data_IF_222311002391
#
_entry.id   IF_222311002391
#
_cell.length_a   1.000
_cell.length_b   1.000
_cell.length_c   1.000
_cell.angle_alpha   90.00
_cell.angle_beta   90.00
_cell.angle_gamma   90.00
#
_symmetry.space_group_name_H-M   'P 1'
#
loop_
_entity.id
_entity.type
_entity.pdbx_description
1 polymer ?
#
# COMPACT_ATOMS: atom_id res chain seq x y z
N UNK A 1 -8.64 -18.32 -20.72
CA UNK A 1 -7.57 -18.22 -19.33
C UNK A 1 -8.18 -16.85 -18.19
N UNK A 2 -8.72 -16.92 -17.55
CA UNK A 2 -8.42 -16.31 -15.96
C UNK A 2 -7.48 -16.01 -15.41
N UNK A 3 -6.51 -14.63 -16.55
CA UNK A 3 -5.42 -14.44 -15.54
C UNK A 3 -5.94 -13.61 -14.43
N UNK A 4 -4.91 -14.52 -13.20
CA UNK A 4 -5.13 -14.17 -12.02
C UNK A 4 -4.82 -12.78 -12.00
N UNK A 5 -5.27 -12.22 -10.66
CA UNK A 5 -4.44 -10.73 -10.26
C UNK A 5 -3.52 -11.04 -9.09
N UNK A 6 -2.26 -10.73 -9.76
CA UNK A 6 -1.09 -10.88 -8.40
C UNK A 6 -0.76 -9.37 -8.37
N UNK A 7 -1.03 -9.24 -6.72
CA UNK A 7 -0.18 -7.70 -6.24
C UNK A 7 0.75 -7.98 -5.21
N UNK A 8 2.14 -7.49 -5.32
CA UNK A 8 2.93 -6.84 -4.19
C UNK A 8 2.98 -5.92 -3.70
N UNK A 9 3.08 -6.19 -2.43
CA UNK A 9 2.65 -4.91 -1.40
C UNK A 9 4.30 -5.02 -1.13
N UNK A 10 4.84 -3.97 -1.19
CA UNK A 10 6.31 -4.07 -0.25
C UNK A 10 6.70 -2.42 0.25
N UNK A 11 7.21 -2.48 1.31
CA UNK A 11 7.81 -0.85 2.13
C UNK A 11 9.20 -1.45 2.03
N UNK A 12 10.07 -0.70 0.30
CA UNK A 12 11.05 -1.03 0.37
C UNK A 12 12.74 -0.17 0.94
N UNK A 13 11.92 0.93 2.44
CA UNK A 13 13.15 1.48 2.68
C UNK A 13 14.01 1.59 1.48
N UNK A 14 14.05 2.54 0.57
CA UNK A 14 15.52 2.76 -0.52
C UNK A 14 15.15 1.62 -1.80
N UNK A 15 14.64 1.99 -2.37
CA UNK A 15 14.44 1.45 -4.00
C UNK A 15 15.73 0.91 -4.88
N UNK A 16 16.43 1.99 -4.55
CA UNK A 16 17.75 2.12 -6.06
C UNK A 16 18.49 0.66 -5.69
N UNK A 17 19.01 0.40 -4.10
CA UNK A 17 20.12 -0.93 -4.08
C UNK A 17 19.08 -1.99 -4.36
N UNK A 18 18.38 -2.13 -4.47
CA UNK A 18 16.87 -3.20 -4.40
C UNK A 18 16.61 -3.52 -5.38
N UNK A 19 16.70 -2.52 -6.99
CA UNK A 19 16.01 -2.66 -8.06
C UNK A 19 16.49 -3.52 -8.84
N UNK A 20 17.72 -3.69 -9.39
CA UNK A 20 18.23 -5.37 -9.74
C UNK A 20 17.78 -6.53 -9.39
N UNK A 21 17.27 -6.32 -8.23
CA UNK A 21 16.59 -8.17 -7.26
C UNK A 21 14.71 -7.98 -7.94
N UNK A 22 14.12 -6.54 -7.71
CA UNK A 22 12.88 -6.32 -8.26
C UNK A 22 12.64 -6.79 -9.41
N UNK A 23 13.48 -6.56 -10.06
CA UNK A 23 13.63 -6.74 -11.72
C UNK A 23 13.32 -8.36 -11.87
N UNK A 24 14.09 -9.23 -11.55
CA UNK A 24 14.40 -10.34 -11.38
C UNK A 24 12.74 -10.93 -11.00
N UNK A 25 12.30 -10.42 -9.98
CA UNK A 25 10.98 -11.17 -9.11
C UNK A 25 9.63 -10.64 -9.48
N UNK A 26 9.59 -8.88 -9.93
CA UNK A 26 8.45 -8.29 -10.50
C UNK A 26 7.70 -9.44 -11.84
N UNK A 27 8.58 -9.79 -12.01
CA UNK A 27 7.85 -10.58 -13.87
C UNK A 27 6.65 -11.56 -13.11
N UNK A 28 6.25 -12.13 -11.63
CA UNK A 28 5.56 -12.82 -11.22
C UNK A 28 4.31 -12.00 -11.05
N UNK A 29 4.31 -10.32 -10.98
CA UNK A 29 3.14 -9.36 -10.74
C UNK A 29 2.58 -8.87 -11.93
N UNK A 30 1.83 -8.25 -11.42
CA UNK A 30 0.74 -8.04 -12.79
C UNK A 30 1.05 -6.23 -11.60
N UNK A 31 1.23 -5.95 -10.43
CA UNK A 31 1.01 -5.00 -9.56
C UNK A 31 1.59 -4.31 -8.48
N UNK A 32 2.44 -3.79 -8.30
CA UNK A 32 3.42 -3.65 -7.11
C UNK A 32 3.11 -2.03 -6.50
N UNK A 33 2.83 -2.43 -5.52
CA UNK A 33 2.89 -0.60 -4.88
C UNK A 33 3.91 -1.13 -3.31
N UNK A 34 4.10 0.04 -3.84
CA UNK A 34 5.52 0.46 -3.27
C UNK A 34 5.63 1.65 -2.09
N UNK A 35 5.84 1.58 -0.86
CA UNK A 35 6.26 2.83 0.28
C UNK A 35 7.55 2.49 0.04
N UNK A 36 8.23 4.26 0.46
CA UNK A 36 9.19 4.36 1.37
C UNK A 36 10.61 4.27 -0.19
N UNK A 37 10.16 4.64 -1.06
CA UNK A 37 11.25 5.04 -2.14
C UNK A 37 12.54 5.66 -2.07
N UNK A 38 12.47 6.74 -1.47
CA UNK A 38 13.54 7.41 -1.25
C UNK A 38 14.28 8.15 -2.05
N UNK A 39 13.62 8.11 -3.66
CA UNK A 39 14.29 8.86 -4.53
C UNK A 39 13.95 10.83 -4.26
N UNK A 40 14.40 11.15 -5.32
CA UNK A 40 14.33 12.44 -4.99
C UNK A 40 13.12 13.29 -6.21
N UNK A 41 12.47 14.35 -6.43
CA UNK A 41 11.37 14.90 -6.71
C UNK A 41 11.12 14.80 -7.95
N UNK A 42 12.24 14.82 -8.95
CA UNK A 42 12.86 14.87 -10.51
C UNK A 42 13.27 13.72 -10.67
N UNK A 43 13.47 12.94 -9.83
CA UNK A 43 13.88 11.71 -9.91
C UNK A 43 12.87 10.22 -10.43
N UNK A 44 12.82 9.97 -11.77
CA UNK A 44 12.27 8.85 -12.33
C UNK A 44 13.00 7.67 -11.38
N UNK A 45 11.57 6.56 -11.22
CA UNK A 45 12.36 4.64 -11.43
C UNK A 45 11.95 4.61 -12.51
N UNK A 46 12.45 3.47 -13.41
CA UNK A 46 12.35 2.77 -14.37
C UNK A 46 12.58 0.92 -13.87
N UNK A 47 11.74 0.49 -14.25
CA UNK A 47 12.19 -1.26 -13.94
C UNK A 47 11.34 -1.25 -15.24
N UNK A 48 12.35 -2.43 -15.78
CA UNK A 48 12.01 -3.16 -17.09
C UNK A 48 11.04 -3.85 -17.22
N UNK A 49 9.73 -3.34 -18.11
CA UNK A 49 8.49 -3.96 -18.08
C UNK A 49 7.47 -3.76 -17.70
N UNK A 50 7.33 -2.59 -16.65
CA UNK A 50 6.46 -2.02 -16.05
C UNK A 50 6.69 -0.22 -16.49
N UNK A 51 5.13 0.24 -16.29
CA UNK A 51 5.14 1.39 -16.09
C UNK A 51 5.00 1.82 -14.28
N UNK A 52 5.65 3.06 -14.36
CA UNK A 52 5.87 3.84 -12.98
C UNK A 52 4.78 4.85 -12.49
N UNK A 53 3.35 4.48 -11.75
CA UNK A 53 2.65 5.54 -11.20
C UNK A 53 3.58 6.25 -10.03
N UNK A 54 3.85 7.52 -9.66
CA UNK A 54 4.39 7.85 -8.29
C UNK A 54 3.59 9.43 -7.73
N UNK A 55 3.85 9.11 -6.38
CA UNK A 55 3.34 10.36 -5.84
C UNK A 55 5.13 11.01 -5.31
N UNK A 56 5.11 12.04 -5.43
CA UNK A 56 6.21 12.48 -4.65
C UNK A 56 5.89 14.21 -4.04
N UNK A 57 6.38 13.81 -2.65
CA UNK A 57 6.20 15.34 -2.14
C UNK A 57 7.11 16.38 -1.99
N UNK A 58 6.82 17.59 -2.32
CA UNK A 58 7.92 18.33 -2.63
C UNK A 58 8.67 18.89 -0.99
N UNK A 59 7.92 18.77 -0.11
CA UNK A 59 8.99 19.13 1.23
C UNK A 59 9.93 18.20 1.80
N UNK A 60 9.74 17.43 1.18
CA UNK A 60 10.67 16.00 2.11
C UNK A 60 11.19 14.85 1.03
N UNK A 61 12.29 14.82 1.33
CA UNK A 61 13.52 13.79 0.87
C UNK A 61 12.96 12.00 0.64
N UNK A 62 12.41 12.09 1.76
CA UNK A 62 12.04 10.83 2.38
C UNK A 62 10.68 10.76 2.59
N UNK A 63 10.04 9.49 2.33
CA UNK A 63 8.79 9.13 2.01
C UNK A 63 8.08 9.23 0.63
N UNK A 64 7.64 8.19 0.10
CA UNK A 64 7.28 8.04 -1.59
C UNK A 64 7.01 6.96 -1.65
N UNK A 65 5.34 7.01 -2.61
CA UNK A 65 4.86 6.05 -3.01
C UNK A 65 4.59 6.08 -4.33
N UNK A 66 4.85 4.55 -4.79
CA UNK A 66 4.34 4.09 -6.48
C UNK A 66 3.50 3.07 -6.29
N UNK A 67 2.93 3.24 -7.65
CA UNK A 67 2.19 1.69 -8.19
C UNK A 67 2.99 1.55 -9.33
N UNK A 68 3.69 0.21 -9.38
CA UNK A 68 4.27 -0.39 -10.66
C UNK A 68 2.76 -1.33 -11.59
N UNK A 69 2.86 -0.85 -12.57
CA UNK A 69 2.06 -1.57 -13.23
C UNK A 69 2.46 -2.71 -14.63
N UNK A 70 2.44 -3.53 -14.73
CA UNK A 70 3.13 -4.45 -15.97
C UNK A 70 2.40 -3.23 -17.02
N UNK A 71 3.39 -3.52 -18.11
CA UNK A 71 3.23 -2.80 -18.91
C UNK A 71 2.70 -2.83 -19.97
N UNK A 72 1.85 -4.33 -20.08
CA UNK A 72 0.90 -5.21 -21.36
C UNK A 72 -0.09 -4.77 -20.36
N UNK A 73 -0.66 -4.13 -19.37
CA UNK A 73 -1.65 -3.64 -18.88
C UNK A 73 -2.09 -2.32 -19.04
N UNK A 74 -3.38 -2.39 -19.41
CA UNK A 74 -4.53 -1.04 -19.28
C UNK A 74 -5.04 -0.64 -17.65
N UNK A 75 -4.19 0.83 -17.77
CA UNK A 75 -4.66 1.54 -16.42
C UNK A 75 -5.26 2.70 -16.88
N UNK A 76 -5.94 3.47 -15.96
CA UNK A 76 -6.12 4.73 -15.49
C UNK A 76 -5.56 5.40 -14.45
N UNK A 77 -4.50 6.74 -14.69
CA UNK A 77 -4.05 6.92 -13.18
C UNK A 77 -5.41 7.54 -12.46
N UNK A 78 -5.06 7.34 -10.85
CA UNK A 78 -6.29 7.86 -10.02
C UNK A 78 -5.80 8.74 -9.49
N UNK A 79 -5.83 10.24 -10.33
CA UNK A 79 -5.47 11.85 -9.92
C UNK A 79 -5.07 12.22 -8.82
N UNK A 80 -6.80 12.02 -7.99
CA UNK A 80 -6.57 13.20 -6.85
C UNK A 80 -7.27 12.41 -5.80
N UNK A 81 -6.13 12.07 -4.67
CA UNK A 81 -6.28 11.54 -3.39
C UNK A 81 -6.02 12.38 -2.34
N UNK A 82 -7.25 12.43 -1.38
CA UNK A 82 -7.25 12.86 -0.24
C UNK A 82 -5.77 12.44 0.55
N UNK A 83 -5.25 13.65 1.58
CA UNK A 83 -3.98 13.05 1.75
C UNK A 83 -3.89 13.73 2.99
N UNK A 84 -4.64 14.19 4.13
CA UNK A 84 -5.00 14.68 5.42
C UNK A 84 -4.21 15.59 5.42
N UNK A 85 -3.88 17.02 4.91
CA UNK A 85 -3.09 17.63 4.81
C UNK A 85 -1.49 16.85 4.58
N UNK A 86 -1.28 16.00 4.37
CA UNK A 86 0.36 15.79 3.66
C UNK A 86 0.66 14.55 5.01
N UNK A 87 -0.48 14.22 6.22
CA UNK A 87 0.13 12.94 6.96
C UNK A 87 0.15 11.46 6.21
N UNK A 88 -0.92 11.30 4.89
CA UNK A 88 -0.88 10.17 4.34
C UNK A 88 -0.21 10.32 2.72
N UNK A 89 0.62 9.49 2.57
CA UNK A 89 1.05 9.60 0.96
C UNK A 89 0.42 8.75 0.05
N UNK A 90 -0.07 8.57 -0.79
CA UNK A 90 -0.93 7.71 -1.80
C UNK A 90 -0.36 7.98 -3.07
N UNK A 91 -0.65 6.79 -4.09
CA UNK A 91 -1.01 7.47 -5.70
C UNK A 91 -1.91 5.69 -5.62
N UNK A 92 -2.42 5.97 -6.99
CA UNK A 92 -3.33 4.94 -7.34
C UNK A 92 -3.50 4.94 -8.99
N UNK A 93 -4.24 3.42 -9.37
CA UNK A 93 -4.34 3.28 -10.56
C UNK A 93 -6.00 2.84 -10.81
N UNK A 94 -6.93 3.21 -11.72
CA UNK A 94 -7.80 2.20 -11.97
C UNK A 94 -7.96 1.18 -13.15
N UNK A 95 -7.80 0.38 -12.84
CA UNK A 95 -7.94 -1.67 -13.74
C UNK A 95 -9.38 -1.39 -13.85
N UNK A 96 -9.21 -2.37 -14.99
CA UNK A 96 -10.95 -3.33 -15.24
C UNK A 96 -10.43 -4.66 -14.71
N UNK A 97 -11.04 -5.50 -13.87
CA UNK A 97 -10.93 -6.45 -13.22
C UNK A 97 -12.65 -7.14 -13.28
N UNK A 98 -12.50 -8.47 -13.67
CA UNK A 98 -13.69 -9.34 -13.62
C UNK A 98 -15.22 -8.48 -14.45
N UNK A 99 -14.77 -7.36 -15.41
CA UNK A 99 -15.47 -6.45 -16.15
C UNK A 99 -16.03 -5.05 -15.27
N UNK A 100 -15.53 -5.10 -13.88
CA UNK A 100 -15.77 -3.93 -13.26
C UNK A 100 -14.33 -3.08 -12.95
N UNK A 101 -14.60 -2.15 -12.59
CA UNK A 101 -13.70 -0.85 -11.74
C UNK A 101 -12.89 -1.42 -10.61
N UNK A 102 -11.42 -1.46 -10.53
CA UNK A 102 -10.67 -1.85 -9.52
C UNK A 102 -9.22 -0.97 -9.46
N UNK A 103 -10.04 -0.29 -8.18
CA UNK A 103 -8.87 0.83 -7.43
C UNK A 103 -7.66 0.47 -7.26
N UNK A 104 -6.37 0.28 -6.69
CA UNK A 104 -5.06 -0.42 -6.69
C UNK A 104 -4.66 1.42 -6.25
N UNK A 105 -4.15 0.92 -4.99
CA UNK A 105 -3.63 2.10 -4.00
C UNK A 105 -2.55 1.57 -3.19
N UNK A 106 -1.27 2.39 -3.43
CA UNK A 106 -0.08 1.89 -2.45
C UNK A 106 -0.07 3.46 -1.63
N UNK A 107 -0.11 3.18 -0.29
CA UNK A 107 -0.27 4.11 0.68
C UNK A 107 1.04 4.19 1.76
N UNK A 108 1.44 5.06 2.16
CA UNK A 108 2.48 5.42 3.38
C UNK A 108 1.84 6.83 4.27
N UNK A 109 1.56 6.28 5.55
CA UNK A 109 1.09 6.92 6.29
C UNK A 109 2.58 7.60 7.31
N UNK A 110 2.51 9.01 7.71
CA UNK A 110 3.98 9.56 8.43
C UNK A 110 4.51 9.10 9.82
N UNK A 111 5.12 8.64 10.10
CA UNK A 111 5.31 7.68 10.93
C UNK A 111 4.88 8.76 12.33
N UNK A 112 4.63 8.87 13.50
CA UNK A 112 4.33 9.75 14.75
C UNK A 112 3.54 11.14 14.28
N UNK A 113 2.77 10.73 13.12
CA UNK A 113 1.95 11.81 12.54
C UNK A 113 0.74 11.09 13.00
N UNK A 114 -0.19 12.00 13.66
CA UNK A 114 -1.93 11.39 14.33
C UNK A 114 -2.50 11.62 13.27
N UNK A 115 -2.74 10.25 12.45
CA UNK A 115 -4.32 11.14 11.46
C UNK A 115 -5.76 10.39 12.19
N UNK A 116 -6.56 11.05 12.21
CA UNK A 116 -7.40 11.15 13.07
C UNK A 116 -8.62 10.17 12.24
N UNK A 117 -9.19 9.71 12.89
CA UNK A 117 -11.10 8.46 12.87
C UNK A 117 -11.79 9.65 11.19
N UNK A 118 -12.33 10.90 11.36
CA UNK A 118 -12.63 11.43 10.73
C UNK A 118 -11.59 11.73 9.28
N UNK A 119 -10.02 11.84 9.32
CA UNK A 119 -9.48 11.62 8.21
C UNK A 119 -9.16 10.40 7.73
N UNK A 120 -9.69 9.35 7.83
CA UNK A 120 -9.41 8.33 7.75
C UNK A 120 -10.93 7.83 7.26
N UNK A 121 -11.60 8.16 7.22
CA UNK A 121 -13.03 7.87 6.84
C UNK A 121 -13.12 8.83 5.41
N UNK A 122 -12.17 10.09 5.37
CA UNK A 122 -12.66 10.82 4.10
C UNK A 122 -11.50 10.32 3.31
N UNK A 123 -10.23 9.46 3.37
CA UNK A 123 -9.52 8.86 2.80
C UNK A 123 -10.20 7.73 2.25
N UNK A 124 -11.14 6.53 3.38
CA UNK A 124 -11.59 5.85 2.25
C UNK A 124 -12.86 6.08 1.54
N UNK A 125 -13.45 6.67 1.73
CA UNK A 125 -14.58 7.31 1.50
C UNK A 125 -14.95 7.93 0.00
N UNK A 126 -13.49 8.69 -0.37
CA UNK A 126 -12.90 9.05 -2.01
C UNK A 126 -13.32 8.24 -2.83
N UNK A 127 -13.01 6.62 -2.92
CA UNK A 127 -13.15 5.72 -3.60
C UNK A 127 -14.54 4.75 -4.23
N UNK A 128 -15.04 5.47 -5.29
CA UNK A 128 -16.64 5.33 -5.57
C UNK A 128 -17.15 3.41 -5.71
N UNK A 129 -15.49 2.91 -6.18
CA UNK A 129 -15.47 1.58 -6.73
C UNK A 129 -14.93 0.45 -5.57
N UNK A 130 -15.08 -0.55 -5.93
CA UNK A 130 -14.15 -1.50 -5.40
C UNK A 130 -12.50 -0.89 -5.33
N UNK A 131 -11.87 -1.56 -4.28
CA UNK A 131 -10.55 -1.03 -3.96
C UNK A 131 -9.70 -1.92 -3.52
N UNK A 132 -8.35 -1.76 -3.49
CA UNK A 132 -7.45 -2.77 -2.71
C UNK A 132 -6.28 -1.40 -2.43
N UNK A 133 -6.94 -1.41 -1.28
CA UNK A 133 -4.84 -0.04 -0.63
C UNK A 133 -4.47 -1.12 0.11
N UNK A 134 -2.82 -0.98 -0.34
CA UNK A 134 -1.88 -1.67 0.55
C UNK A 134 -0.45 -0.40 0.48
N UNK A 135 0.01 -0.89 2.10
CA UNK A 135 1.29 -0.08 2.15
C UNK A 135 1.00 0.37 3.63
N UNK A 136 2.27 0.70 4.24
CA UNK A 136 2.30 0.84 5.18
C UNK A 136 1.79 2.28 5.93
N UNK A 137 0.95 1.73 7.03
CA UNK A 137 0.03 2.53 7.89
C UNK A 137 0.62 3.10 9.12
N UNK A 138 1.70 2.50 9.43
CA UNK A 138 2.69 3.35 10.67
C UNK A 138 1.51 3.24 11.94
N UNK A 139 0.33 2.24 11.73
CA UNK A 139 -0.72 1.89 13.24
C UNK A 139 -1.01 1.07 13.80
N UNK A 140 -0.66 0.63 14.61
CA UNK A 140 -0.88 -0.23 15.67
C UNK A 140 -2.42 -0.44 16.30
N UNK A 141 -2.63 -1.77 16.23
CA UNK A 141 -3.52 -2.33 16.58
C UNK A 141 -3.74 -3.68 16.76
N UNK A 142 -4.78 -4.46 17.99
CA UNK A 142 -4.71 -5.80 18.03
C UNK A 142 -5.31 -6.71 17.15
N UNK A 143 -5.95 -5.60 16.33
CA UNK A 143 -7.11 -6.39 15.52
C UNK A 143 -5.90 -7.55 14.01
N UNK A 144 -4.39 -6.24 13.67
CA UNK A 144 -3.37 -6.63 13.11
C UNK A 144 -2.11 -7.24 13.58
N UNK A 145 -1.86 -6.82 14.82
CA UNK A 145 -0.87 -6.98 15.12
C UNK A 145 -1.10 -6.84 16.74
N UNK A 146 -0.14 -8.30 17.41
CA UNK A 146 0.03 -8.25 19.12
C UNK A 146 0.60 -6.37 19.34
N UNK A 147 -0.55 -6.31 19.93
CA UNK A 147 0.04 -4.74 19.83
C UNK A 147 -0.80 -4.20 21.13
N UNK A 148 -0.71 -2.96 21.53
CA UNK A 148 -2.00 -2.13 22.78
C UNK A 148 -2.34 -1.50 21.86
N UNK A 149 -3.93 -1.28 22.53
CA UNK A 149 -4.55 -0.16 21.54
C UNK A 149 -4.26 1.38 21.97
N UNK A 150 -3.79 1.67 20.68
CA UNK A 150 -3.66 3.32 20.54
C UNK A 150 -4.78 4.11 20.23
N UNK A 151 -4.92 5.65 20.31
CA UNK A 151 -5.90 6.60 19.81
C UNK A 151 -5.72 6.20 18.17
N UNK A 152 -4.28 6.14 17.60
CA UNK A 152 -4.11 6.39 16.44
C UNK A 152 -4.44 5.11 15.80
N UNK A 153 -4.32 3.82 15.99
CA UNK A 153 -5.06 2.47 15.61
C UNK A 153 -6.11 2.59 15.50
N UNK A 154 -6.86 2.99 16.93
CA UNK A 154 -8.40 3.20 16.85
C UNK A 154 -8.99 3.82 15.81
N UNK A 155 -8.66 4.87 15.97
CA UNK A 155 -9.23 5.69 14.48
C UNK A 155 -8.93 5.27 13.11
N UNK A 156 -7.85 4.56 12.71
CA UNK A 156 -8.16 3.85 11.52
C UNK A 156 -9.08 2.63 11.63
N UNK A 157 -9.26 1.48 12.85
CA UNK A 157 -9.89 0.61 12.99
C UNK A 157 -11.60 0.69 13.01
N UNK A 158 -11.65 2.03 13.43
CA UNK A 158 -13.17 2.62 13.49
C UNK A 158 -13.41 3.09 11.73
N UNK A 159 -12.41 3.70 11.79
CA UNK A 159 -12.76 4.21 9.57
C UNK A 159 -12.91 2.83 8.83
N UNK A 160 -11.82 1.72 9.32
CA UNK A 160 -12.17 0.20 8.69
C UNK A 160 -13.69 -0.30 8.83
N UNK A 161 -14.38 -0.09 10.02
CA UNK A 161 -15.80 -0.84 10.51
C UNK A 161 -16.43 0.34 9.74
N UNK A 162 -16.62 1.78 9.67
CA UNK A 162 -17.75 2.05 9.12
C UNK A 162 -17.53 2.24 7.47
N UNK A 163 -16.36 1.63 7.19
CA UNK A 163 -16.36 1.42 5.54
C UNK A 163 -16.41 0.18 4.67
N UNK A 164 -17.03 -0.54 6.24
CA UNK A 164 -16.94 -2.36 5.54
C UNK A 164 -15.81 -2.51 5.01
N UNK A 165 -14.60 -2.15 5.57
CA UNK A 165 -13.45 -2.68 5.26
C UNK A 165 -12.81 -3.62 5.99
N UNK A 166 -12.30 -4.80 4.65
CA UNK A 166 -11.70 -5.98 5.12
C UNK A 166 -9.64 -5.79 5.07
N UNK A 167 -9.46 -6.27 6.16
CA UNK A 167 -8.29 -6.36 6.18
C UNK A 167 -8.12 -7.65 5.60
N UNK A 168 -6.42 -7.95 4.51
CA UNK A 168 -6.32 -9.08 4.31
C UNK A 168 -4.68 -9.59 4.86
N UNK A 169 -4.44 -9.12 5.49
CA UNK A 169 -3.52 -9.49 6.54
C UNK A 169 -3.76 -11.03 6.98
N UNK A 170 -3.16 -11.81 6.69
CA UNK A 170 -3.42 -13.19 7.69
C UNK A 170 -2.87 -13.42 8.57
N UNK A 171 -2.33 -12.09 9.85
CA UNK A 171 -2.32 -12.78 11.22
C UNK A 171 -0.15 -12.75 10.90
N UNK A 172 0.35 -12.17 9.91
CA UNK A 172 1.62 -12.68 9.89
C UNK A 172 2.91 -11.61 10.03
N UNK A 173 3.49 -11.17 10.62
CA UNK A 173 4.84 -9.49 10.95
C UNK A 173 5.43 -9.30 9.59
N UNK A 174 4.72 -7.98 9.49
CA UNK A 174 5.16 -7.68 8.06
C UNK A 174 6.20 -6.75 8.51
N UNK A 175 6.84 -5.87 9.93
CA UNK A 175 8.44 -5.85 9.93
C UNK A 175 8.96 -6.60 10.93
N UNK A 176 10.12 -7.02 10.64
CA UNK A 176 10.78 -8.37 11.15
C UNK A 176 11.71 -7.30 12.01
N UNK A 177 11.78 -8.02 13.67
CA UNK A 177 12.38 -7.61 15.16
C UNK A 177 13.33 -7.21 14.28
N UNK A 178 14.18 -6.19 15.01
CA UNK A 178 15.47 -5.57 15.20
C UNK A 178 16.33 -5.91 16.58
N UNK A 179 17.24 -5.71 17.32
CA UNK A 179 17.95 -5.97 18.23
C UNK A 179 17.76 -5.00 19.17
N UNK A 180 16.56 -3.87 18.82
CA UNK A 180 16.29 -2.35 19.18
C UNK A 180 14.59 -2.09 18.94
N UNK A 181 13.75 -3.24 17.83
CA UNK A 181 12.31 -2.95 17.89
C UNK A 181 11.74 -4.35 18.46
N UNK A 182 10.59 -4.72 18.41
CA UNK A 182 9.78 -5.63 18.14
C UNK A 182 9.67 -5.99 16.94
N UNK A 183 8.83 -6.94 16.31
CA UNK A 183 8.04 -6.80 15.17
C UNK A 183 6.94 -6.36 14.82
N UNK A 184 6.58 -5.72 13.57
CA UNK A 184 5.41 -5.33 14.22
C UNK A 184 4.55 -5.75 12.72
N UNK A 185 3.06 -5.69 12.73
CA UNK A 185 2.54 -5.51 11.41
C UNK A 185 1.92 -4.36 10.64
N UNK A 186 2.43 -3.31 10.74
CA UNK A 186 2.34 -1.68 9.98
C UNK A 186 1.84 -2.02 8.65
N UNK A 187 2.41 -3.17 7.77
CA UNK A 187 1.96 -2.70 6.57
C UNK A 187 1.02 -3.67 6.04
N UNK A 188 0.13 -2.91 5.51
CA UNK A 188 -1.67 -3.36 5.49
C UNK A 188 -2.14 -3.20 4.49
N UNK A 189 -2.95 -4.78 4.03
CA UNK A 189 -3.65 -4.63 2.91
C UNK A 189 -5.41 -4.73 2.92
N UNK A 190 -5.71 -3.66 2.71
CA UNK A 190 -7.22 -3.55 3.39
C UNK A 190 -8.37 -3.13 1.69
N UNK A 191 -9.48 -4.04 1.66
CA UNK A 191 -9.81 -3.75 1.03
C UNK A 191 -12.15 -3.42 0.96
N UNK A 192 -12.64 -3.17 0.42
CA UNK A 192 -14.01 -3.16 -0.02
C UNK A 192 -15.06 -3.96 -0.50
N UNK A 193 -14.08 -4.99 -1.02
CA UNK A 193 -14.85 -5.94 -1.43
C UNK A 193 -14.69 -7.53 -0.72
N UNK A 194 -15.36 -8.17 -0.33
CA UNK A 194 -15.61 -9.77 0.32
C UNK A 194 -15.05 -10.36 -0.77
N UNK A 195 -14.75 -10.31 -1.97
CA UNK A 195 -14.40 -11.25 -2.88
C UNK A 195 -12.81 -11.33 -2.90
N UNK A 196 -12.65 -10.24 -2.27
CA UNK A 196 -10.90 -10.32 -2.13
C UNK A 196 -10.65 -10.94 -0.73
N UNK A 197 -11.54 -11.70 0.10
CA UNK A 197 -11.20 -12.32 1.33
C UNK A 197 -11.04 -14.31 1.00
N UNK A 198 -11.16 -14.25 -0.21
CA UNK A 198 -11.35 -15.49 -0.68
C UNK A 198 -9.56 -15.77 -1.17
N UNK A 199 -9.06 -14.26 -1.43
CA UNK A 199 -7.38 -14.30 -2.28
C UNK A 199 -6.84 -14.81 -1.27
N UNK A 200 -5.37 -15.49 -2.16
CA UNK A 200 -4.56 -15.87 -0.99
C UNK A 200 -3.45 -14.46 -0.73
N UNK A 201 -3.01 -14.37 0.64
CA UNK A 201 -2.41 -13.38 0.99
C UNK A 201 -1.25 -14.17 2.03
N UNK A 202 0.05 -13.58 1.62
CA UNK A 202 1.02 -14.24 2.35
C UNK A 202 1.90 -13.31 2.85
N UNK A 203 3.11 -13.22 3.89
CA UNK A 203 4.26 -12.79 3.98
C UNK A 203 4.98 -13.91 3.92
N UNK A 204 6.09 -12.83 2.89
CA UNK A 204 7.37 -13.66 2.28
C UNK A 204 8.98 -12.84 2.91
N UNK A 205 9.29 -13.80 3.18
CA UNK A 205 10.63 -13.32 3.91
C UNK A 205 11.75 -12.98 2.61
N UNK A 206 11.85 -11.35 3.16
CA UNK A 206 13.03 -10.14 2.58
C UNK A 206 14.49 -10.85 2.61
N UNK A 207 14.34 -11.65 1.18
CA UNK A 207 15.91 -12.30 0.90
C UNK A 207 16.67 -11.36 0.05
N UNK A 208 16.33 -9.58 -0.03
CA UNK A 208 17.17 -9.15 -0.61
C UNK A 208 18.10 -8.10 -0.50
#
# INVERSE_FOLDING_TARGET
>A
MDKGLFIRQWNCQGIRRKQAELGKRAVEFNFILLSELWLNNDEQFILKNFNTVKKCRLDRRRGRVAVLVRADLHYQIYDVIYTANNKIEACGVTITWKSKPLILVSVYKTPNVFVSYGEWVRFFSQFPNEFVVGGDFNAHHPFWEDAEVCAEGRGLFDAMVEGDLHCLNAGSPTRFATPHSRATEVDITLSNSASFLAAHWETVNESW
#
